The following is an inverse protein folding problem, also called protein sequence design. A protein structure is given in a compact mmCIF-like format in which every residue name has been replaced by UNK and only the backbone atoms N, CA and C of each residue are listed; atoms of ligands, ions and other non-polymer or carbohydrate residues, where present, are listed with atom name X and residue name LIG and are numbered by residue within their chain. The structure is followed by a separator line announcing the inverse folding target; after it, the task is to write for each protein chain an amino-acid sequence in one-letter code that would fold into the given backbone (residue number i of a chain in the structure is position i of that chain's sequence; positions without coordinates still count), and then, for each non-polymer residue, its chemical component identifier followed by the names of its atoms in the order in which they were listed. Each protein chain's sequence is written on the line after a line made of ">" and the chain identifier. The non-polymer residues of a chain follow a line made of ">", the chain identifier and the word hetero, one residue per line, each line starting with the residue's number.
data_IF_432964979619
#
_entry.id   IF_432964979619
#
_cell.length_a   1.000
_cell.length_b   1.000
_cell.length_c   1.000
_cell.angle_alpha   90.00
_cell.angle_beta   90.00
_cell.angle_gamma   90.00
#
_symmetry.space_group_name_H-M   'P 1'
#
loop_
_entity.id
_entity.type
_entity.pdbx_description
1 polymer ?
#
# COMPACT_ATOMS: atom_id res chain seq x y z
N UNK A 1 21.41 17.14 -19.52
CA UNK A 1 21.72 17.96 -17.83
C UNK A 1 21.12 17.18 -16.87
N UNK A 2 21.43 16.53 -16.28
CA UNK A 2 21.30 15.66 -14.91
C UNK A 2 21.35 16.98 -13.76
N UNK A 3 20.09 17.62 -13.51
CA UNK A 3 20.44 18.54 -12.15
C UNK A 3 20.72 17.52 -11.19
N UNK A 4 21.75 18.12 -10.31
CA UNK A 4 22.65 17.61 -9.30
C UNK A 4 21.38 17.37 -8.10
N UNK A 5 20.29 16.05 -8.00
CA UNK A 5 19.30 15.86 -7.42
C UNK A 5 20.08 16.00 -5.89
N UNK A 6 19.48 16.97 -5.33
CA UNK A 6 19.71 17.14 -3.70
C UNK A 6 20.12 15.61 -2.98
N UNK A 7 20.88 15.46 -2.66
CA UNK A 7 21.02 13.90 -1.77
C UNK A 7 19.60 13.63 -0.97
N UNK A 8 19.01 12.67 -0.93
CA UNK A 8 18.19 12.55 -0.33
C UNK A 8 17.96 12.54 0.90
N UNK A 9 17.38 13.77 2.09
CA UNK A 9 17.72 13.75 3.50
C UNK A 9 16.47 12.65 3.71
N UNK A 10 16.72 12.40 4.67
CA UNK A 10 15.25 11.53 5.19
C UNK A 10 15.72 10.17 5.83
N UNK A 11 14.37 9.56 5.94
CA UNK A 11 14.15 8.00 5.75
C UNK A 11 14.58 6.98 4.21
N UNK A 12 15.33 6.42 4.84
CA UNK A 12 15.81 5.39 3.78
C UNK A 12 14.83 3.90 3.93
N UNK A 13 13.66 3.30 3.79
CA UNK A 13 13.45 2.04 4.04
C UNK A 13 13.80 1.30 2.78
N UNK A 14 14.47 0.47 2.74
CA UNK A 14 15.13 -0.97 2.40
C UNK A 14 13.89 -2.02 2.45
N UNK A 15 13.07 -2.64 1.26
CA UNK A 15 12.51 -2.84 1.37
C UNK A 15 13.42 -4.85 1.34
N UNK A 16 12.78 -5.98 1.99
CA UNK A 16 13.52 -6.78 2.14
C UNK A 16 12.58 -8.03 1.61
N UNK A 17 11.21 -7.79 1.99
CA UNK A 17 10.12 -8.93 1.23
C UNK A 17 9.00 -7.57 0.79
N UNK A 18 8.34 -8.42 -0.12
CA UNK A 18 6.88 -8.26 -0.96
C UNK A 18 6.16 -8.81 -1.24
N UNK A 19 4.74 -8.42 -1.05
CA UNK A 19 3.76 -9.13 -2.12
C UNK A 19 2.56 -8.18 -2.61
N UNK A 20 1.96 -8.65 -3.56
CA UNK A 20 0.58 -8.32 -4.36
C UNK A 20 -0.58 -8.60 -3.13
N UNK A 21 -1.33 -7.29 -3.42
CA UNK A 21 -2.57 -7.89 -2.66
C UNK A 21 -3.42 -7.95 -3.68
N UNK A 22 -4.53 -9.02 -3.64
CA UNK A 22 -5.55 -9.15 -4.80
C UNK A 22 -6.95 -9.11 -3.75
N UNK A 23 -7.97 -8.24 -4.76
CA UNK A 23 -9.36 -8.43 -4.62
C UNK A 23 -10.15 -10.04 -4.12
N UNK A 24 -10.88 -10.35 -3.07
CA UNK A 24 -10.92 -11.49 -2.86
C UNK A 24 -12.73 -12.01 -3.40
N UNK A 25 -13.33 -10.27 -3.65
CA UNK A 25 -14.69 -10.18 -4.28
C UNK A 25 -14.39 -8.97 -5.20
N UNK A 26 -15.23 -9.21 -6.00
CA UNK A 26 -15.36 -8.14 -6.92
C UNK A 26 -16.14 -6.82 -6.72
N UNK A 27 -15.97 -5.67 -7.06
CA UNK A 27 -16.76 -4.52 -6.20
C UNK A 27 -16.26 -3.07 -6.92
N UNK A 28 -16.77 -1.97 -5.66
CA UNK A 28 -16.00 -0.32 -6.09
C UNK A 28 -14.93 -0.84 -4.58
N UNK A 29 -13.50 -0.78 -5.03
CA UNK A 29 -12.51 -0.35 -4.09
C UNK A 29 -12.09 0.90 -4.07
N UNK A 30 -11.74 1.22 -2.86
CA UNK A 30 -11.82 2.66 -2.28
C UNK A 30 -10.78 2.09 -1.10
N UNK A 31 -9.41 3.08 -1.45
CA UNK A 31 -8.25 3.01 -0.51
C UNK A 31 -8.55 4.08 0.60
N UNK A 32 -7.68 3.49 1.62
CA UNK A 32 -8.22 4.02 3.07
C UNK A 32 -6.32 4.51 3.28
N UNK A 33 -5.36 4.40 2.52
CA UNK A 33 -4.16 4.51 2.46
C UNK A 33 -3.47 5.23 1.37
N UNK A 34 -2.51 5.97 1.70
CA UNK A 34 -0.94 6.36 0.50
C UNK A 34 -0.10 5.44 0.37
N UNK A 35 0.70 5.59 -0.36
CA UNK A 35 1.96 4.90 -0.68
C UNK A 35 3.16 5.83 0.15
N UNK A 36 3.67 4.75 0.85
CA UNK A 36 4.58 5.46 2.16
C UNK A 36 3.81 4.86 3.39
N UNK A 37 2.97 5.29 3.35
CA UNK A 37 1.89 4.60 4.95
C UNK A 37 2.66 3.47 5.25
N UNK A 38 2.53 3.27 6.59
CA UNK A 38 2.81 1.79 7.63
C UNK A 38 1.42 1.92 7.69
N UNK A 39 0.88 0.44 7.50
CA UNK A 39 -0.57 0.52 8.41
C UNK A 39 -0.41 -0.82 9.13
N UNK A 40 -0.42 -0.34 10.39
CA UNK A 40 -0.87 -1.51 11.28
C UNK A 40 -1.51 -2.90 11.47
N UNK A 41 -1.66 -3.78 12.28
CA UNK A 41 -2.43 -4.40 12.28
C UNK A 41 -3.93 -4.02 12.41
N UNK A 42 -5.05 -4.90 11.86
CA UNK A 42 -6.24 -4.61 11.50
C UNK A 42 -6.40 -3.06 10.91
N UNK A 43 -5.49 -2.14 10.21
CA UNK A 43 -5.60 -1.09 9.85
C UNK A 43 -5.97 -1.48 8.35
N UNK A 44 -6.90 -0.95 7.80
CA UNK A 44 -7.34 -1.45 6.37
C UNK A 44 -6.25 -0.94 5.33
N UNK A 45 -6.24 -1.28 4.15
CA UNK A 45 -5.61 -1.04 2.77
C UNK A 45 -6.45 0.12 2.21
N UNK A 46 -7.65 -0.41 2.14
CA UNK A 46 -8.94 0.17 1.71
C UNK A 46 -10.09 -1.20 2.12
N UNK A 47 -11.26 -0.45 1.24
CA UNK A 47 -12.78 -1.29 1.13
C UNK A 47 -13.26 -1.50 0.12
N UNK A 48 -14.11 -3.11 -0.14
CA UNK A 48 -14.96 -2.79 -1.41
C UNK A 48 -16.12 -2.88 -1.05
N UNK A 49 -16.93 -2.14 -1.97
CA UNK A 49 -18.12 -2.11 -1.52
C UNK A 49 -19.16 -2.15 -2.51
N UNK A 50 -20.19 -2.96 -2.63
CA UNK A 50 -21.38 -3.29 -4.05
C UNK A 50 -21.74 -1.54 -4.65
N UNK A 51 -22.54 -1.70 -5.57
CA UNK A 51 -22.70 -0.68 -5.73
C UNK A 51 -24.21 0.21 -5.40
N UNK A 52 -24.51 -0.15 -4.26
CA UNK A 52 -24.70 0.08 -3.08
C UNK A 52 -24.66 1.21 -2.02
N UNK A 53 -23.46 0.74 -2.05
CA UNK A 53 -22.65 1.33 -0.86
C UNK A 53 -22.41 0.21 0.25
N UNK A 54 -22.37 -0.94 0.28
CA UNK A 54 -22.50 -1.67 1.48
C UNK A 54 -21.08 -2.46 1.38
N UNK A 55 -20.53 -2.33 2.12
CA UNK A 55 -19.23 -2.83 2.38
C UNK A 55 -19.21 -4.85 2.40
N UNK A 56 -18.53 -4.98 1.15
CA UNK A 56 -18.65 -6.32 1.16
C UNK A 56 -17.29 -7.21 1.42
N UNK A 57 -16.39 -6.15 1.28
CA UNK A 57 -14.65 -6.57 2.22
C UNK A 57 -13.88 -5.50 2.42
N UNK A 58 -13.03 -6.00 4.01
CA UNK A 58 -12.30 -4.74 3.84
C UNK A 58 -10.93 -5.39 3.93
N UNK A 59 -9.61 -5.28 3.64
CA UNK A 59 -8.27 -5.33 3.28
C UNK A 59 -7.68 -5.23 4.14
N UNK A 60 -7.20 -6.18 5.17
CA UNK A 60 -6.64 -5.31 6.39
C UNK A 60 -5.32 -6.63 6.24
N UNK A 61 -4.23 -6.22 7.59
CA UNK A 61 -3.08 -7.27 7.53
C UNK A 61 -3.00 -8.04 9.08
N UNK A 62 -2.36 -8.96 9.27
CA UNK A 62 -1.97 -9.29 10.37
C UNK A 62 -0.87 -9.03 11.34
N UNK A 63 0.07 -8.17 10.38
CA UNK A 63 1.34 -7.69 10.71
C UNK A 63 1.60 -5.96 10.14
N UNK A 64 2.45 -5.38 10.46
CA UNK A 64 2.79 -4.07 9.99
C UNK A 64 3.07 -4.18 8.64
N UNK A 65 2.94 -3.32 7.72
CA UNK A 65 3.07 -3.33 6.42
C UNK A 65 3.39 -1.74 5.56
N UNK A 66 4.10 -2.00 5.33
CA UNK A 66 4.84 -1.02 3.88
C UNK A 66 3.68 -0.79 3.61
N UNK A 67 3.12 0.50 2.55
CA UNK A 67 2.02 0.11 1.30
C UNK A 67 3.71 1.17 0.21
N UNK A 68 3.69 0.09 -0.82
CA UNK A 68 3.84 1.06 -1.62
C UNK A 68 3.29 1.04 -2.95
N UNK A 69 2.12 0.48 -2.67
CA UNK A 69 1.28 0.82 -4.00
C UNK A 69 -0.01 0.51 -3.26
N UNK A 70 -1.38 1.69 -4.09
CA UNK A 70 -2.40 1.15 -3.63
C UNK A 70 -3.64 1.57 -5.63
N UNK A 71 -3.91 0.51 -5.07
CA UNK A 71 -5.09 0.98 -6.61
C UNK A 71 -6.48 2.06 -6.66
N UNK A 72 -6.02 2.45 -8.00
CA UNK A 72 -6.82 4.01 -7.90
C UNK A 72 -7.78 3.65 -9.13
N UNK A 73 -8.05 2.95 -9.41
CA UNK A 73 -9.51 2.65 -10.62
C UNK A 73 -10.35 1.59 -9.58
N UNK A 74 -11.63 2.11 -9.31
CA UNK A 74 -12.51 1.85 -8.19
C UNK A 74 -13.09 0.26 -8.55
N UNK A 75 -13.46 0.09 -10.18
CA UNK A 75 -13.80 -1.11 -10.49
C UNK A 75 -13.08 -2.38 -10.37
N UNK A 76 -13.01 -2.84 -9.53
CA UNK A 76 -11.84 -4.55 -9.60
C UNK A 76 -12.66 -5.88 -9.70
N UNK A 77 -12.24 -6.98 -10.17
CA UNK A 77 -12.98 -8.01 -10.19
C UNK A 77 -12.26 -8.83 -8.98
N UNK A 78 -13.05 -10.24 -8.78
CA UNK A 78 -12.12 -11.36 -8.20
C UNK A 78 -10.80 -11.20 -8.51
N UNK A 79 -9.39 -11.67 -7.63
CA UNK A 79 -8.12 -11.65 -8.07
C UNK A 79 -7.47 -10.51 -8.86
N UNK A 80 -8.45 -9.39 -9.01
CA UNK A 80 -7.54 -8.28 -9.43
C UNK A 80 -6.26 -7.99 -8.23
N UNK A 81 -5.32 -6.80 -8.47
CA UNK A 81 -4.62 -6.39 -7.86
C UNK A 81 -4.73 -4.95 -7.15
N UNK A 82 -5.06 -5.32 -5.80
CA UNK A 82 -5.66 -3.75 -5.16
C UNK A 82 -4.34 -2.92 -4.78
N UNK A 83 -3.10 -3.90 -4.40
CA UNK A 83 -2.16 -3.76 -3.02
C UNK A 83 -0.88 -3.76 -3.85
N UNK A 84 0.23 -2.90 -3.18
CA UNK A 84 1.59 -3.75 -3.47
C UNK A 84 1.95 -3.59 -1.86
N UNK A 85 2.78 -4.00 -1.49
CA UNK A 85 3.20 -3.99 -0.05
C UNK A 85 4.13 -4.61 0.45
N UNK A 86 5.34 -3.78 1.29
CA UNK A 86 6.43 -4.63 2.08
C UNK A 86 5.94 -5.61 3.30
N UNK A 87 6.55 -6.38 3.61
CA UNK A 87 6.01 -6.91 4.62
C UNK A 87 6.99 -7.23 5.71
N UNK A 88 8.39 -6.82 4.95
CA UNK A 88 9.45 -6.06 5.70
C UNK A 88 10.38 -5.34 5.04
N UNK A 89 11.39 -4.66 5.80
CA UNK A 89 11.98 -3.77 5.57
C UNK A 89 12.91 -3.01 6.90
N UNK A 90 14.04 -2.31 5.86
CA UNK A 90 15.04 -2.25 7.35
C UNK A 90 14.87 -0.61 7.06
N UNK A 91 15.01 -0.03 8.42
CA UNK A 91 15.17 1.66 8.19
C UNK A 91 16.66 2.55 8.25
N UNK A 92 16.58 3.48 7.69
CA UNK A 92 18.51 3.78 7.92
C UNK A 92 17.90 5.45 8.00
N UNK A 93 18.75 6.31 8.77
CA UNK A 93 18.11 7.81 8.45
C UNK A 93 19.44 7.35 7.61
N UNK A 94 19.39 8.88 6.06
CA UNK A 94 20.29 9.10 5.24
C UNK A 94 21.20 10.42 6.05
N UNK A 95 22.04 10.38 6.48
CA UNK A 95 23.10 11.17 6.70
C UNK A 95 23.44 12.28 5.72
N UNK A 96 22.73 13.80 5.25
CA UNK A 96 23.16 14.39 4.72
C UNK A 96 24.87 14.79 4.27
N UNK A 97 25.47 14.29 3.61
CA UNK A 97 27.14 14.92 3.63
C UNK A 97 27.09 16.18 3.07
#
# INVERSE_FOLDING_TARGET
>A
MFEDRPAPGGMLRKVLKRRHVTADTGGLFRAACTPGDILQPGSPLGVITDIFGDIVDTVTFAEPVLVIAARRDPVVATGDRIGFVATAWESRTLQSA
#
